data_IF_228039490849
#
_entry.id   IF_228039490849
#
_cell.length_a   1.000
_cell.length_b   1.000
_cell.length_c   1.000
_cell.angle_alpha   90.00
_cell.angle_beta   90.00
_cell.angle_gamma   90.00
#
_symmetry.space_group_name_H-M   'P 1'
#
loop_
_entity.id
_entity.type
_entity.pdbx_description
1 polymer ?
#
# COMPACT_ATOMS: atom_id res chain seq x y z
N UNK A 1 -3.02 5.10 11.61
CA UNK A 1 -2.24 4.98 10.71
C UNK A 1 -1.11 3.62 10.75
N UNK A 2 -1.41 2.51 10.25
CA UNK A 2 -0.60 0.99 10.13
C UNK A 2 0.56 1.19 8.47
N UNK A 3 1.83 1.57 9.50
CA UNK A 3 2.64 0.78 7.83
C UNK A 3 3.08 -0.33 8.35
N UNK A 4 3.14 -1.46 7.13
CA UNK A 4 3.55 -2.54 6.59
C UNK A 4 4.91 -2.60 5.64
N UNK A 5 5.72 -2.99 5.86
CA UNK A 5 6.53 -3.23 4.55
C UNK A 5 6.96 -4.40 3.96
N UNK A 6 6.80 -4.70 2.97
CA UNK A 6 6.77 -5.86 2.37
C UNK A 6 7.72 -6.83 3.08
N UNK A 7 8.84 -6.51 3.37
CA UNK A 7 9.95 -7.58 4.29
C UNK A 7 9.34 -8.18 5.56
N UNK A 8 8.38 -7.64 6.37
CA UNK A 8 7.95 -7.95 7.27
C UNK A 8 6.67 -9.21 7.41
N UNK A 9 6.44 -9.08 6.25
CA UNK A 9 5.61 -10.18 5.60
C UNK A 9 5.51 -11.68 6.24
N UNK A 10 5.25 -12.72 6.48
CA UNK A 10 5.40 -13.82 7.04
C UNK A 10 5.11 -15.03 5.81
N UNK A 11 6.67 -15.13 4.68
CA UNK A 11 6.36 -15.44 3.62
C UNK A 11 6.27 -17.00 4.01
N UNK A 12 6.70 -17.39 4.28
CA UNK A 12 7.28 -18.83 4.98
C UNK A 12 5.01 -19.63 4.96
N UNK A 13 4.32 -18.71 5.56
CA UNK A 13 2.91 -19.18 5.68
C UNK A 13 3.03 -19.82 3.66
N UNK A 14 3.23 -19.11 3.36
CA UNK A 14 2.98 -19.22 1.60
C UNK A 14 3.00 -20.64 1.41
N UNK A 15 4.51 -20.95 1.58
CA UNK A 15 5.14 -22.11 1.42
C UNK A 15 4.35 -23.15 2.01
N UNK A 16 3.66 -23.01 3.36
CA UNK A 16 2.46 -24.31 3.66
C UNK A 16 1.55 -24.49 2.86
N UNK A 17 0.90 -22.97 2.14
CA UNK A 17 -0.15 -23.66 1.48
C UNK A 17 0.02 -24.19 0.40
N UNK A 18 1.51 -23.91 -0.24
CA UNK A 18 1.84 -24.32 -1.36
C UNK A 18 2.12 -26.34 -1.03
N UNK A 19 1.88 -26.65 -0.38
CA UNK A 19 2.14 -27.85 0.24
C UNK A 19 0.69 -28.35 0.71
N UNK A 20 -0.59 -27.64 0.66
CA UNK A 20 -1.58 -28.06 0.82
C UNK A 20 -2.30 -28.23 -1.11
N UNK A 21 -1.88 -28.15 -1.93
CA UNK A 21 -2.41 -28.31 -2.88
C UNK A 21 -3.08 -27.33 -3.90
N UNK A 22 -3.16 -26.15 -3.13
CA UNK A 22 -3.67 -25.30 -3.77
C UNK A 22 -3.25 -24.57 -4.88
N UNK A 23 -3.80 -24.37 -6.01
CA UNK A 23 -3.13 -23.83 -6.94
C UNK A 23 -2.59 -22.50 -6.98
N UNK A 24 -1.13 -22.15 -7.57
CA UNK A 24 -0.14 -20.95 -7.61
C UNK A 24 -1.16 -19.55 -7.24
N UNK A 25 -1.96 -19.15 -8.11
CA UNK A 25 -2.80 -18.12 -8.82
C UNK A 25 -3.78 -17.81 -7.61
N UNK A 26 -4.42 -19.12 -6.95
CA UNK A 26 -5.39 -18.51 -6.26
C UNK A 26 -4.73 -18.18 -4.26
N UNK A 27 -3.63 -19.39 -4.41
CA UNK A 27 -3.29 -19.61 -2.78
C UNK A 27 -2.78 -17.92 -2.27
N UNK A 28 -2.20 -17.03 -2.80
CA UNK A 28 -1.92 -15.78 -2.46
C UNK A 28 -2.47 -15.26 -2.72
N UNK A 29 -4.11 -14.88 -3.06
CA UNK A 29 -5.01 -13.98 -2.65
C UNK A 29 -5.55 -14.37 -1.96
N UNK A 30 -5.87 -15.34 -1.52
CA UNK A 30 -6.52 -15.84 -0.15
C UNK A 30 -5.72 -15.44 1.31
N UNK A 31 -4.56 -15.68 1.19
CA UNK A 31 -3.90 -15.02 2.12
C UNK A 31 -3.84 -13.52 2.33
N UNK A 32 -3.86 -12.97 1.19
CA UNK A 32 -3.57 -11.46 1.06
C UNK A 32 -4.99 -11.22 1.71
N UNK A 33 -5.92 -11.76 1.13
CA UNK A 33 -7.46 -11.17 1.81
C UNK A 33 -7.46 -11.34 3.61
N UNK A 34 -6.69 -12.68 3.90
CA UNK A 34 -6.79 -13.16 5.09
C UNK A 34 -5.97 -11.76 6.09
N UNK A 35 -4.64 -11.22 5.63
CA UNK A 35 -4.07 -10.41 6.74
C UNK A 35 -4.49 -8.87 6.17
N UNK A 36 -5.48 -8.44 5.08
CA UNK A 36 -6.11 -7.28 4.80
C UNK A 36 -7.12 -7.24 5.61
N UNK A 37 -7.89 -8.11 6.21
CA UNK A 37 -9.15 -8.23 6.91
C UNK A 37 -8.97 -8.27 8.03
N UNK A 38 -7.68 -9.19 8.56
CA UNK A 38 -7.17 -8.41 10.23
C UNK A 38 -6.56 -7.50 10.41
N UNK A 39 -6.24 -6.98 9.20
CA UNK A 39 -5.49 -5.40 9.16
C UNK A 39 -6.35 -4.87 9.91
N UNK A 40 -7.93 -4.56 8.63
CA UNK A 40 -8.44 -3.72 8.87
C UNK A 40 -9.24 -4.31 10.79
N UNK A 41 -9.54 -5.25 10.54
CA UNK A 41 -10.65 -5.64 12.16
C UNK A 41 -9.63 -4.78 13.34
N UNK A 42 -8.43 -4.63 13.32
CA UNK A 42 -7.71 -4.27 14.34
C UNK A 42 -8.09 -2.60 14.14
N UNK A 43 -8.08 -2.28 12.70
CA UNK A 43 -8.75 -0.20 12.95
C UNK A 43 -9.62 -0.71 13.93
N UNK A 44 -10.77 -1.38 13.22
CA UNK A 44 -11.97 -1.51 13.69
C UNK A 44 -12.21 -1.63 15.18
N UNK A 45 -11.55 -2.42 15.38
CA UNK A 45 -11.54 -2.25 17.27
C UNK A 45 -10.68 -1.64 17.88
N UNK A 46 -9.65 -1.33 17.28
CA UNK A 46 -8.75 -0.28 18.51
C UNK A 46 -8.65 0.92 17.85
N UNK A 47 -8.75 1.79 16.87
CA UNK A 47 -8.29 3.06 16.19
C UNK A 47 -9.96 3.99 16.08
N UNK A 48 -10.74 3.00 15.76
CA UNK A 48 -11.93 3.93 15.29
C UNK A 48 -13.25 4.16 16.41
N UNK A 49 -13.20 5.37 17.44
CA UNK A 49 -14.08 5.78 18.06
C UNK A 49 -15.51 5.84 17.85
N UNK A 50 -15.66 6.03 16.59
CA UNK A 50 -16.85 5.91 16.13
C UNK A 50 -18.07 4.75 16.09
N UNK A 51 -17.26 3.62 16.46
CA UNK A 51 -17.91 2.37 16.36
C UNK A 51 -17.95 1.63 17.91
N UNK A 52 -19.29 1.20 18.06
CA UNK A 52 -20.48 0.62 17.10
C UNK A 52 -21.14 1.55 16.77
N UNK A 53 -21.37 1.75 15.34
CA UNK A 53 -22.59 2.77 15.02
C UNK A 53 -23.81 2.89 14.88
N UNK A 54 -24.54 1.40 14.96
CA UNK A 54 -25.47 1.02 15.11
C UNK A 54 -26.02 -0.34 15.98
N UNK A 55 -26.82 -1.10 16.03
CA UNK A 55 -26.66 -2.42 17.10
C UNK A 55 -26.37 -3.39 15.72
N UNK A 56 -26.29 -3.67 14.41
CA UNK A 56 -25.78 -4.48 13.40
C UNK A 56 -24.41 -4.55 13.58
N UNK A 57 -23.76 -3.14 13.48
CA UNK A 57 -22.53 -3.23 13.52
C UNK A 57 -21.83 -3.59 15.27
N UNK A 58 -22.56 -3.36 16.07
CA UNK A 58 -22.32 -3.94 17.43
C UNK A 58 -22.38 -5.22 17.59
N UNK A 59 -23.15 -5.79 16.83
CA UNK A 59 -23.09 -7.58 17.10
C UNK A 59 -22.01 -7.89 15.86
N UNK A 60 -21.56 -7.31 14.92
CA UNK A 60 -20.42 -7.83 14.04
C UNK A 60 -19.00 -7.63 14.72
N UNK A 61 -19.51 -6.58 15.39
CA UNK A 61 -17.64 -6.67 16.16
C UNK A 61 -17.65 -6.97 17.19
N UNK A 62 -18.58 -7.35 17.89
CA UNK A 62 -18.79 -8.66 18.69
C UNK A 62 -18.35 -9.65 18.40
N UNK A 63 -18.64 -10.16 17.51
CA UNK A 63 -18.48 -11.94 17.00
C UNK A 63 -16.97 -11.28 15.92
N UNK A 64 -16.19 -10.27 15.54
CA UNK A 64 -15.19 -9.87 15.09
C UNK A 64 -13.99 -10.13 15.96
N UNK A 65 -14.60 -9.81 17.25
CA UNK A 65 -13.49 -9.73 18.76
C UNK A 65 -13.56 -10.75 19.27
N UNK A 66 -14.51 -11.26 19.37
CA UNK A 66 -14.51 -13.07 19.95
C UNK A 66 -13.48 -13.76 19.30
N UNK A 67 -13.38 -13.87 17.76
CA UNK A 67 -12.75 -14.38 16.72
C UNK A 67 -11.10 -14.07 16.60
N UNK A 68 -10.78 -12.76 16.49
CA UNK A 68 -9.67 -12.11 17.05
C UNK A 68 -8.89 -12.67 18.23
N UNK A 69 -10.02 -12.18 19.49
CA UNK A 69 -9.07 -12.78 20.71
C UNK A 69 -8.69 -14.13 21.10
N UNK A 70 -9.78 -14.81 20.46
CA UNK A 70 -9.43 -16.68 20.37
C UNK A 70 -8.50 -16.99 19.44
N UNK A 71 -8.17 -15.95 18.31
CA UNK A 71 -7.39 -16.57 17.45
C UNK A 71 -5.67 -16.21 17.61
N UNK A 72 -5.87 -15.07 18.33
CA UNK A 72 -4.39 -14.09 18.67
C UNK A 72 -3.95 -14.22 20.28
N UNK A 73 -4.84 -14.52 21.12
CA UNK A 73 -5.02 -13.91 22.58
C UNK A 73 -4.96 -12.21 22.69
N UNK A 74 -5.14 -11.57 21.91
CA UNK A 74 -5.17 -10.12 21.64
C UNK A 74 -6.24 -9.35 20.97
N UNK A 75 -6.86 -8.23 21.66
CA UNK A 75 -7.63 -7.49 20.56
C UNK A 75 -6.94 -6.76 19.27
N UNK A 76 -5.51 -6.26 19.35
CA UNK A 76 -4.63 -6.06 18.38
C UNK A 76 -3.33 -7.15 18.39
N UNK A 77 -3.73 -7.76 17.44
CA UNK A 77 -2.75 -9.01 17.77
C UNK A 77 -1.38 -8.30 16.89
N UNK A 78 -0.11 -8.93 16.67
CA UNK A 78 0.96 -8.60 16.01
C UNK A 78 0.85 -9.15 14.55
N UNK A 79 0.68 -8.20 13.63
CA UNK A 79 0.50 -8.97 12.64
C UNK A 79 2.23 -9.86 11.75
N UNK A 80 3.06 -9.54 12.84
CA UNK A 80 3.83 -10.72 12.36
C UNK A 80 3.60 -12.60 12.62
N UNK A 81 2.67 -12.10 13.72
CA UNK A 81 2.06 -13.19 13.97
C UNK A 81 0.44 -13.79 13.61
N UNK A 82 -0.15 -13.24 12.28
CA UNK A 82 -1.26 -12.91 11.97
C UNK A 82 -0.85 -14.52 11.37
N UNK A 83 0.28 -15.27 10.64
CA UNK A 83 0.24 -16.31 10.14
C UNK A 83 1.02 -17.27 10.87
N UNK A 84 1.50 -17.16 12.18
CA UNK A 84 1.94 -17.70 13.23
C UNK A 84 1.40 -17.81 14.31
N UNK A 85 0.40 -18.12 14.48
CA UNK A 85 -0.50 -17.91 16.02
C UNK A 85 -0.12 -19.24 16.89
N UNK A 86 0.30 -19.18 18.18
CA UNK A 86 0.19 -20.38 18.83
C UNK A 86 -0.69 -21.29 19.32
N UNK A 87 -1.96 -20.60 19.24
CA UNK A 87 -2.94 -21.22 19.38
C UNK A 87 -3.88 -21.83 18.06
N UNK A 88 -4.44 -22.82 18.23
CA UNK A 88 -5.66 -23.67 18.15
C UNK A 88 -6.89 -22.64 18.04
N UNK A 89 -7.34 -22.28 16.81
CA UNK A 89 -8.50 -21.42 16.17
C UNK A 89 -9.52 -22.07 16.33
N UNK A 90 -10.83 -21.62 17.34
CA UNK A 90 -12.05 -22.53 17.59
C UNK A 90 -12.74 -20.87 16.56
N UNK A 91 -13.20 -21.76 15.41
CA UNK A 91 -14.23 -21.39 14.53
C UNK A 91 -15.30 -21.30 14.41
N UNK A 92 -15.94 -23.02 15.09
CA UNK A 92 -17.01 -23.13 14.92
C UNK A 92 -17.92 -21.84 16.05
N UNK A 93 -17.99 -21.57 17.33
CA UNK A 93 -18.65 -20.58 18.25
C UNK A 93 -18.27 -19.13 17.10
N UNK A 94 -17.65 -18.90 16.24
CA UNK A 94 -17.62 -17.47 15.75
C UNK A 94 -18.05 -17.46 14.19
N UNK A 95 -18.34 -18.43 13.85
CA UNK A 95 -18.47 -18.37 11.91
C UNK A 95 -20.00 -19.56 11.83
N UNK A 96 -20.82 -18.91 10.91
CA UNK A 96 -21.66 -20.05 10.48
C UNK A 96 -21.02 -20.79 9.36
N UNK A 97 -20.31 -22.07 9.23
CA UNK A 97 -19.97 -22.43 8.35
C UNK A 97 -19.77 -23.71 7.62
N UNK A 98 -20.31 -23.89 6.46
CA UNK A 98 -20.72 -25.11 5.63
C UNK A 98 -19.70 -26.05 6.31
N UNK A 99 -19.88 -26.84 7.09
CA UNK A 99 -18.83 -27.91 7.20
C UNK A 99 -18.32 -29.12 5.58
N UNK A 100 -19.03 -29.15 4.95
CA UNK A 100 -19.42 -29.81 3.64
C UNK A 100 -17.53 -30.52 3.04
N UNK A 101 -16.55 -29.22 3.70
CA UNK A 101 -15.73 -29.31 3.01
C UNK A 101 -14.32 -29.80 3.78
N UNK A 102 -15.02 -30.09 5.07
CA UNK A 102 -14.17 -30.76 6.10
C UNK A 102 -13.68 -32.16 5.45
N UNK A 103 -12.41 -32.50 5.54
CA UNK A 103 -11.70 -34.10 5.30
C UNK A 103 -12.63 -34.59 6.66
N UNK A 104 -12.70 -35.97 6.84
CA UNK A 104 -12.42 -36.60 7.80
C UNK A 104 -11.43 -36.44 8.90
N UNK A 105 -11.43 -36.42 10.10
CA UNK A 105 -10.40 -35.98 10.99
C UNK A 105 -10.23 -34.70 11.69
N UNK A 106 -10.46 -33.81 11.00
CA UNK A 106 -10.79 -32.56 11.97
C UNK A 106 -11.87 -32.77 12.88
N UNK A 107 -11.83 -32.38 13.94
CA UNK A 107 -13.29 -32.21 14.66
C UNK A 107 -13.72 -30.83 14.64
N UNK A 108 -15.14 -30.72 14.22
CA UNK A 108 -15.91 -29.58 13.70
C UNK A 108 -15.74 -28.04 14.53
N UNK A 109 -14.96 -28.72 16.14
CA UNK A 109 -14.94 -27.31 17.05
C UNK A 109 -13.54 -26.59 16.73
N UNK A 110 -12.76 -27.00 16.43
CA UNK A 110 -11.41 -26.60 16.32
C UNK A 110 -10.44 -26.75 15.15
N UNK A 111 -9.81 -25.50 14.38
CA UNK A 111 -8.85 -25.64 13.42
C UNK A 111 -7.58 -25.43 13.87
N UNK A 112 -6.64 -26.42 13.99
CA UNK A 112 -5.14 -25.77 13.99
C UNK A 112 -5.14 -24.91 12.67
N UNK A 113 -4.31 -23.90 12.82
CA UNK A 113 -3.69 -22.68 11.78
C UNK A 113 -3.11 -23.65 10.80
N UNK A 114 -2.46 -24.94 11.04
CA UNK A 114 -1.49 -25.84 10.07
C UNK A 114 -2.64 -26.16 8.78
N UNK A 115 -4.16 -25.87 9.43
CA UNK A 115 -5.19 -26.30 8.54
C UNK A 115 -6.30 -25.04 8.02
N UNK A 116 -5.61 -24.12 8.45
CA UNK A 116 -5.96 -22.82 7.77
C UNK A 116 -6.63 -22.55 6.37
N UNK A 117 -4.84 -23.02 5.60
CA UNK A 117 -5.34 -22.86 3.98
C UNK A 117 -6.04 -23.63 3.48
N UNK A 118 -6.80 -24.94 4.34
CA UNK A 118 -7.90 -25.77 3.28
C UNK A 118 -9.47 -25.37 3.83
N UNK A 119 -9.31 -24.04 4.56
CA UNK A 119 -10.92 -23.48 5.44
C UNK A 119 -10.29 -21.83 5.32
N UNK A 120 -9.26 -21.56 4.67
CA UNK A 120 -9.25 -19.65 4.36
C UNK A 120 -9.97 -18.99 3.74
N UNK A 121 -10.44 -19.82 2.70
CA UNK A 121 -11.98 -18.88 1.71
C UNK A 121 -12.99 -18.50 2.41
N UNK A 122 -13.45 -20.02 3.31
CA UNK A 122 -14.37 -19.79 3.92
C UNK A 122 -14.19 -18.81 5.07
N UNK A 123 -13.06 -18.89 5.51
CA UNK A 123 -12.93 -17.72 7.11
C UNK A 123 -12.81 -16.43 6.02
N UNK A 124 -12.17 -16.10 5.03
CA UNK A 124 -11.86 -14.73 4.34
C UNK A 124 -13.79 -15.01 4.12
N UNK A 125 -14.85 -15.01 3.88
CA UNK A 125 -15.92 -14.70 3.79
C UNK A 125 -16.95 -14.43 4.60
N UNK A 126 -16.77 -15.44 5.99
CA UNK A 126 -17.08 -14.74 6.50
C UNK A 126 -16.57 -13.13 7.55
N UNK A 127 -15.26 -13.52 7.50
CA UNK A 127 -14.28 -11.97 8.24
C UNK A 127 -14.80 -10.75 7.02
N UNK A 128 -15.16 -11.32 5.96
CA UNK A 128 -15.57 -10.19 4.61
C UNK A 128 -16.54 -9.65 5.35
N UNK A 129 -18.00 -10.28 5.06
CA UNK A 129 -19.12 -10.44 6.03
C UNK A 129 -19.17 -9.69 7.38
N UNK A 130 -18.46 -10.08 8.27
CA UNK A 130 -18.23 -9.15 9.24
C UNK A 130 -17.55 -7.77 9.83
N UNK A 131 -16.60 -8.00 9.30
CA UNK A 131 -15.89 -6.91 8.94
C UNK A 131 -16.37 -5.36 8.26
N UNK A 132 -17.12 -5.91 6.90
CA UNK A 132 -18.07 -4.75 5.67
C UNK A 132 -19.48 -4.23 7.07
N UNK A 133 -19.50 -5.17 7.76
CA UNK A 133 -21.32 -4.37 8.77
C UNK A 133 -20.98 -3.66 9.68
N UNK A 134 -19.39 -4.16 10.02
CA UNK A 134 -18.82 -3.48 11.38
C UNK A 134 -17.96 -1.67 11.34
N UNK A 135 -17.78 -1.42 9.79
CA UNK A 135 -17.23 -0.47 9.25
C UNK A 135 -18.62 0.97 8.76
N UNK A 136 -18.14 2.14 9.71
CA UNK A 136 -18.86 3.53 9.65
C UNK A 136 -19.14 4.19 8.55
N UNK A 137 -20.61 3.49 7.49
CA UNK A 137 -20.53 4.49 6.17
C UNK A 137 -20.09 5.58 5.62
N UNK A 138 -19.93 6.60 7.04
CA UNK A 138 -19.75 7.97 7.08
C UNK A 138 -18.39 8.24 6.97
N UNK A 139 -17.41 7.22 7.33
CA UNK A 139 -15.67 7.10 7.70
C UNK A 139 -14.98 6.76 6.28
N UNK A 140 -14.08 7.09 6.13
CA UNK A 140 -13.43 6.65 4.85
C UNK A 140 -11.91 5.55 5.35
N UNK A 141 -12.02 4.63 5.71
CA UNK A 141 -10.57 3.65 5.53
C UNK A 141 -10.07 3.12 4.41
N UNK A 142 -8.53 3.36 5.03
CA UNK A 142 -7.80 2.64 3.50
C UNK A 142 -6.43 2.11 4.26
N UNK A 143 -6.30 0.91 2.97
CA UNK A 143 -5.28 0.04 3.49
C UNK A 143 -4.09 0.34 2.48
N UNK A 144 -2.32 0.49 2.80
CA UNK A 144 -1.97 0.98 1.73
C UNK A 144 -0.64 0.34 1.82
N UNK A 145 -0.45 -0.41 0.71
CA UNK A 145 1.31 -1.74 0.20
C UNK A 145 1.73 -0.61 -0.49
N UNK A 146 2.72 -0.27 0.27
CA UNK A 146 4.14 0.46 -0.30
C UNK A 146 5.22 -0.50 -0.58
N UNK A 147 6.46 0.10 -0.81
CA UNK A 147 7.82 -0.39 -1.10
C UNK A 147 7.71 -2.29 -1.89
N UNK A 148 7.08 -2.34 -2.41
CA UNK A 148 6.86 -3.76 -2.80
C UNK A 148 7.72 -4.09 -3.85
N UNK A 149 9.19 -3.08 -4.03
CA UNK A 149 9.93 -3.19 -5.13
C UNK A 149 11.20 -3.78 -4.48
N UNK A 150 11.12 -3.94 -3.11
CA UNK A 150 12.50 -4.31 -2.02
C UNK A 150 12.17 -5.46 -2.32
N UNK A 151 13.40 -6.35 -3.44
CA UNK A 151 13.70 -7.92 -3.30
C UNK A 151 13.11 -8.27 -4.60
N UNK A 152 12.62 -7.66 -5.16
CA UNK A 152 11.80 -7.95 -6.45
C UNK A 152 12.80 -8.79 -7.34
N UNK A 153 12.86 -10.41 -7.88
CA UNK A 153 13.68 -10.60 -8.57
C UNK A 153 12.66 -11.34 -9.40
N UNK A 154 12.79 -10.61 -10.71
CA UNK A 154 11.86 -11.18 -11.78
C UNK A 154 11.97 -12.50 -12.18
N UNK A 155 13.14 -13.30 -12.29
CA UNK A 155 13.17 -14.26 -11.84
C UNK A 155 12.44 -15.50 -10.79
N UNK A 156 11.94 -14.86 -9.91
CA UNK A 156 11.49 -15.56 -9.03
C UNK A 156 9.87 -15.51 -8.59
N UNK A 157 9.31 -16.75 -9.34
CA UNK A 157 8.24 -17.31 -9.88
C UNK A 157 7.14 -16.72 -8.66
N UNK A 158 7.98 -17.27 -7.57
CA UNK A 158 6.84 -16.74 -5.92
C UNK A 158 6.97 -15.08 -5.31
N UNK A 159 7.59 -14.50 -6.03
CA UNK A 159 7.67 -12.81 -5.74
C UNK A 159 6.21 -12.99 -6.46
N UNK A 160 6.16 -12.95 -8.32
CA UNK A 160 5.34 -12.28 -9.13
C UNK A 160 3.98 -13.01 -8.68
N UNK A 161 3.87 -14.66 -8.21
CA UNK A 161 2.67 -14.91 -7.78
C UNK A 161 1.95 -14.38 -6.53
N UNK A 162 3.07 -13.66 -5.73
CA UNK A 162 2.67 -13.13 -4.28
C UNK A 162 2.33 -11.57 -4.78
N UNK A 163 2.86 -10.79 -5.79
CA UNK A 163 1.92 -9.79 -6.05
C UNK A 163 1.28 -9.64 -6.86
N UNK A 164 0.93 -10.68 -7.94
CA UNK A 164 -0.44 -11.00 -8.25
C UNK A 164 -1.38 -11.24 -7.31
N UNK A 165 -1.50 -12.05 -6.42
CA UNK A 165 -1.95 -12.30 -5.70
C UNK A 165 -2.85 -10.99 -4.77
N UNK A 166 -1.83 -10.15 -4.33
CA UNK A 166 -2.10 -8.89 -3.46
C UNK A 166 -2.81 -8.02 -4.43
N UNK A 167 -2.90 -7.69 -5.96
CA UNK A 167 -3.68 -7.05 -6.80
C UNK A 167 -4.27 -8.13 -7.15
N UNK A 168 -5.18 -9.17 -7.06
CA UNK A 168 -6.31 -9.48 -6.74
C UNK A 168 -6.93 -9.67 -5.68
N UNK A 169 -6.44 -9.48 -4.25
CA UNK A 169 -7.08 -9.85 -2.80
C UNK A 169 -7.48 -8.13 -3.46
N UNK A 170 -6.83 -7.24 -3.37
CA UNK A 170 -7.31 -5.46 -3.27
C UNK A 170 -8.11 -5.40 -3.94
N UNK A 171 -8.50 -5.53 -5.64
CA UNK A 171 -9.97 -5.88 -6.59
C UNK A 171 -10.48 -6.59 -5.71
N UNK A 172 -10.59 -7.23 -5.28
CA UNK A 172 -12.10 -8.26 -4.75
C UNK A 172 -12.35 -7.69 -3.26
N UNK A 173 -11.72 -7.22 -2.56
CA UNK A 173 -12.35 -6.74 -1.33
C UNK A 173 -12.38 -5.06 -1.64
N UNK A 174 -12.29 -4.10 -2.64
CA UNK A 174 -12.44 -2.95 -3.07
C UNK A 174 -13.91 -3.19 -3.67
N UNK A 175 -14.25 -4.07 -4.53
CA UNK A 175 -15.70 -4.43 -5.14
C UNK A 175 -16.50 -5.15 -4.11
N UNK A 176 -16.10 -5.64 -2.76
CA UNK A 176 -17.06 -6.08 -1.46
C UNK A 176 -17.80 -4.79 -0.55
N UNK A 177 -16.28 -3.83 -0.58
CA UNK A 177 -16.75 -2.96 -0.05
C UNK A 177 -17.76 -1.73 -0.75
N UNK A 178 -17.41 -1.76 -2.14
CA UNK A 178 -18.68 -1.14 -2.87
C UNK A 178 -19.82 -1.54 -3.13
N UNK A 179 -19.88 -2.74 -3.10
CA UNK A 179 -21.21 -3.52 -3.08
C UNK A 179 -21.72 -3.37 -1.99
N UNK A 180 -21.40 -3.32 -0.55
CA UNK A 180 -21.60 -2.89 0.52
C UNK A 180 -21.73 -1.53 0.85
N UNK A 181 -21.75 -0.33 0.46
CA UNK A 181 -21.53 0.85 -0.08
C UNK A 181 -21.12 1.45 1.13
N UNK A 182 -20.01 0.84 1.65
CA UNK A 182 -18.84 1.14 2.40
C UNK A 182 -17.64 1.99 1.73
N UNK A 183 -16.97 3.33 2.10
CA UNK A 183 -15.85 3.79 1.73
C UNK A 183 -14.53 3.34 2.22
N UNK A 184 -14.54 1.98 1.69
CA UNK A 184 -13.12 1.17 1.92
C UNK A 184 -12.20 1.22 0.51
N UNK A 185 -10.71 1.11 0.93
CA UNK A 185 -10.34 0.99 -0.16
C UNK A 185 -8.94 0.49 0.18
N UNK A 186 -8.27 -0.86 -0.51
CA UNK A 186 -7.16 -1.38 -0.56
C UNK A 186 -6.08 -0.60 -2.08
N UNK A 187 -4.95 0.28 -1.27
CA UNK A 187 -4.10 0.88 -2.63
C UNK A 187 -2.87 -0.10 -2.77
N UNK A 188 -2.34 -0.17 -4.01
CA UNK A 188 -0.77 -0.77 -3.85
C UNK A 188 -0.30 -0.07 -5.09
N UNK A 189 0.73 0.65 -4.80
CA UNK A 189 2.06 1.42 -4.59
C UNK A 189 3.17 0.41 -5.55
N UNK A 190 2.82 0.56 -6.94
CA UNK A 190 3.63 -0.26 -7.55
C UNK A 190 4.10 0.62 -8.40
N UNK A 191 5.76 0.17 -8.92
CA UNK A 191 6.32 1.11 -10.38
C UNK A 191 6.05 0.08 -11.18
N UNK A 192 5.80 1.28 -12.56
CA UNK A 192 5.17 0.74 -14.21
C UNK A 192 6.27 -0.74 -14.58
N UNK A 193 7.28 -0.64 -14.26
CA UNK A 193 8.15 -1.63 -14.99
C UNK A 193 8.15 -3.15 -13.96
N UNK A 194 7.67 -3.01 -13.17
CA UNK A 194 7.23 -4.31 -11.91
C UNK A 194 5.49 -4.76 -12.96
N UNK A 195 4.90 -3.74 -12.72
CA UNK A 195 3.67 -3.92 -13.41
C UNK A 195 3.42 -4.83 -14.59
N UNK A 196 4.67 -4.22 -15.52
CA UNK A 196 4.42 -4.51 -17.03
C UNK A 196 5.04 -6.00 -17.10
N UNK A 197 5.85 -6.20 -16.33
CA UNK A 197 5.98 -7.63 -16.39
C UNK A 197 5.56 -8.82 -15.98
N UNK A 198 4.65 -8.34 -14.94
CA UNK A 198 3.18 -9.29 -14.21
C UNK A 198 2.44 -10.06 -15.44
N UNK A 199 2.24 -11.28 -15.49
CA UNK A 199 1.21 -12.18 -16.63
C UNK A 199 0.23 -12.96 -15.61
N UNK A 200 -1.25 -12.50 -15.62
CA UNK A 200 -2.25 -12.93 -15.26
C UNK A 200 -3.42 -12.66 -16.26
N UNK A 201 -4.56 -13.79 -16.22
CA UNK A 201 -5.69 -13.43 -16.79
C UNK A 201 -6.21 -12.07 -16.36
N UNK A 202 -6.80 -11.50 -15.55
CA UNK A 202 -7.32 -10.35 -15.47
C UNK A 202 -6.41 -9.15 -15.52
N UNK A 203 -5.61 -9.05 -15.63
CA UNK A 203 -4.77 -8.32 -15.91
C UNK A 203 -5.52 -7.00 -16.66
N UNK A 204 -6.18 -6.95 -17.51
CA UNK A 204 -6.43 -6.29 -18.58
C UNK A 204 -7.86 -5.24 -17.52
N UNK A 205 -8.37 -6.66 -16.70
CA UNK A 205 -9.58 -5.28 -16.25
C UNK A 205 -8.86 -4.87 -15.16
N UNK A 206 -7.89 -4.93 -14.56
CA UNK A 206 -7.66 -4.26 -13.09
C UNK A 206 -6.86 -2.92 -13.45
N UNK A 207 -6.47 -3.09 -15.23
CA UNK A 207 -5.42 -2.04 -15.49
C UNK A 207 -6.75 -0.73 -16.31
N UNK A 208 -7.94 -1.34 -16.74
CA UNK A 208 -8.68 -0.49 -17.42
C UNK A 208 -9.54 -0.14 -16.01
N UNK A 209 -9.93 -0.83 -14.87
CA UNK A 209 -10.64 0.00 -14.09
C UNK A 209 -10.36 0.23 -12.24
N UNK A 210 -9.34 -0.42 -12.18
CA UNK A 210 -8.55 -0.43 -10.98
C UNK A 210 -7.26 0.67 -10.97
N UNK A 211 -6.39 0.32 -12.14
CA UNK A 211 -5.28 1.06 -11.72
C UNK A 211 -5.29 2.92 -11.98
N UNK A 212 -4.53 3.52 -11.36
CA UNK A 212 -4.21 5.17 -11.71
C UNK A 212 -2.23 5.53 -11.86
N UNK A 213 -2.60 5.43 -13.11
CA UNK A 213 -1.16 5.61 -13.24
C UNK A 213 -0.63 6.88 -12.71
N UNK A 214 0.65 7.31 -12.28
CA UNK A 214 1.25 8.62 -11.52
C UNK A 214 1.97 9.10 -12.48
N UNK A 215 2.21 9.72 -13.43
CA UNK A 215 3.02 10.40 -14.38
C UNK A 215 3.22 11.95 -14.12
N UNK A 216 4.40 12.40 -14.28
CA UNK A 216 4.99 13.50 -14.42
C UNK A 216 5.57 14.36 -15.61
N UNK A 217 4.65 15.41 -15.20
CA UNK A 217 5.83 16.33 -16.84
C UNK A 217 5.06 15.92 -18.15
N UNK A 218 3.89 14.99 -18.12
CA UNK A 218 3.62 14.31 -19.84
C UNK A 218 2.36 15.56 -20.37
N UNK A 219 2.41 15.07 -21.48
CA UNK A 219 1.33 16.29 -21.90
C UNK A 219 -0.31 15.67 -21.42
N UNK A 220 -0.34 14.65 -20.94
CA UNK A 220 -1.63 14.73 -20.52
C UNK A 220 -1.86 14.39 -18.92
N UNK A 221 -1.17 15.25 -18.61
CA UNK A 221 -1.25 15.46 -17.43
C UNK A 221 -1.22 17.09 -16.49
N UNK A 222 -1.85 17.38 -15.65
CA UNK A 222 -1.20 18.93 -15.00
C UNK A 222 -0.18 18.86 -13.95
N UNK A 223 0.45 17.50 -13.44
CA UNK A 223 1.05 17.56 -12.18
C UNK A 223 2.65 17.68 -12.81
N UNK A 224 3.43 18.50 -12.96
CA UNK A 224 4.69 19.00 -13.43
C UNK A 224 5.56 18.62 -12.08
N UNK A 225 6.94 18.24 -11.99
CA UNK A 225 8.03 18.27 -10.75
C UNK A 225 8.09 19.77 -10.39
N UNK A 226 7.81 20.85 -11.81
CA UNK A 226 8.25 22.17 -11.34
C UNK A 226 6.82 23.02 -10.32
N UNK A 227 5.88 22.07 -10.55
CA UNK A 227 4.48 22.60 -9.23
C UNK A 227 4.81 21.94 -7.85
N UNK A 228 5.53 20.72 -7.95
CA UNK A 228 5.75 20.05 -7.40
C UNK A 228 6.80 20.79 -6.28
N UNK A 229 7.97 21.40 -7.28
CA UNK A 229 8.96 22.33 -6.12
C UNK A 229 8.34 23.41 -5.68
N UNK A 230 8.05 24.10 -6.85
CA UNK A 230 6.94 25.26 -6.34
C UNK A 230 6.06 25.17 -4.95
N UNK A 231 5.52 24.21 -4.85
CA UNK A 231 5.23 23.92 -3.59
C UNK A 231 5.88 24.06 -2.63
N UNK A 232 7.37 22.78 -2.57
CA UNK A 232 7.82 22.69 -1.82
C UNK A 232 9.06 24.13 -1.27
N UNK A 233 9.43 24.69 -2.31
CA UNK A 233 10.00 26.08 -2.25
C UNK A 233 8.33 26.70 -1.40
N UNK A 234 7.33 26.95 -1.09
CA UNK A 234 6.30 28.01 -0.28
C UNK A 234 6.21 27.34 0.50
N UNK A 235 6.02 25.96 1.30
CA UNK A 235 5.97 25.24 2.45
C UNK A 235 7.27 25.63 3.25
N UNK A 236 8.42 25.48 2.46
CA UNK A 236 9.81 25.96 3.97
C UNK A 236 9.85 27.44 3.71
N UNK A 237 9.30 28.24 2.50
CA UNK A 237 9.33 29.87 2.83
C UNK A 237 8.20 30.37 4.32
N UNK A 238 7.33 29.47 4.38
CA UNK A 238 6.16 29.76 5.17
C UNK A 238 6.58 28.97 6.51
N UNK A 239 7.36 28.21 6.40
CA UNK A 239 8.07 27.69 8.02
C UNK A 239 9.03 29.15 8.92
N UNK A 240 9.46 30.00 7.67
CA UNK A 240 10.56 31.21 7.96
C UNK A 240 9.54 32.45 7.85
N UNK A 241 8.54 32.43 8.36
CA UNK A 241 7.60 33.55 8.32
C UNK A 241 7.41 34.43 6.57
N UNK A 242 7.91 33.87 5.48
CA UNK A 242 7.69 34.56 4.68
C UNK A 242 5.83 33.87 3.52
N UNK A 243 5.27 34.57 3.57
CA UNK A 243 4.08 34.68 3.64
C UNK A 243 3.66 34.60 2.11
N UNK A 244 4.28 33.96 1.19
CA UNK A 244 4.61 34.13 -0.61
C UNK A 244 4.57 33.03 -1.08
N UNK A 245 3.64 32.99 -2.05
CA UNK A 245 4.06 31.76 -3.04
C UNK A 245 5.38 31.74 -4.09
N UNK A 246 6.20 30.84 -3.61
CA UNK A 246 7.41 30.58 -4.69
C UNK A 246 7.79 30.04 -5.55
N UNK A 247 8.33 31.12 -6.80
CA UNK A 247 8.15 30.14 -7.46
C UNK A 247 9.51 29.66 -7.99
N UNK A 248 9.33 28.79 -9.05
CA UNK A 248 11.07 28.09 -9.54
C UNK A 248 11.67 29.20 -10.12
N UNK A 249 11.17 30.21 -10.92
CA UNK A 249 12.17 31.44 -11.22
C UNK A 249 12.54 32.51 -10.30
N UNK A 250 12.05 32.23 -8.65
CA UNK A 250 12.62 33.11 -8.03
C UNK A 250 13.98 32.39 -6.95
N UNK A 251 13.97 31.17 -7.54
CA UNK A 251 15.32 30.11 -6.99
C UNK A 251 16.05 30.13 -8.32
N UNK A 252 15.71 29.70 -9.22
CA UNK A 252 16.41 29.42 -10.27
C UNK A 252 16.67 30.45 -11.74
N UNK A 253 17.54 31.01 -11.77
CA UNK A 253 17.72 32.26 -12.47
C UNK A 253 17.77 31.64 -14.41
N UNK A 254 16.13 31.54 -15.24
CA UNK A 254 15.64 31.08 -16.12
C UNK A 254 16.11 32.44 -17.40
N UNK A 255 16.45 33.39 -17.23
CA UNK A 255 17.35 34.27 -18.03
C UNK A 255 18.10 33.85 -18.49
N UNK A 256 19.42 32.51 -18.32
CA UNK A 256 20.07 32.06 -18.87
C UNK A 256 19.67 31.20 -19.17
N UNK A 257 20.45 30.71 -20.55
CA UNK A 257 19.92 29.00 -20.82
C UNK A 257 21.19 28.82 -20.42
N UNK A 258 20.52 26.81 -20.86
CA UNK A 258 21.35 25.66 -20.75
C UNK A 258 22.00 25.69 -21.88
N UNK A 259 23.06 24.81 -21.96
CA UNK A 259 24.05 24.13 -23.31
C UNK A 259 22.35 23.70 -23.63
N UNK A 260 22.67 23.74 -25.20
CA UNK A 260 21.42 23.39 -26.34
C UNK A 260 19.83 24.46 -26.47
N UNK A 261 20.01 25.77 -25.60
CA UNK A 261 19.22 26.33 -25.90
C UNK A 261 17.57 26.21 -24.90
N UNK A 262 18.24 25.21 -23.64
CA UNK A 262 17.23 24.76 -22.88
C UNK A 262 16.85 25.45 -21.53
N UNK A 263 16.45 25.70 -20.97
CA UNK A 263 15.64 26.19 -19.99
C UNK A 263 16.34 25.34 -18.65
N UNK A 264 16.52 25.93 -17.53
CA UNK A 264 17.17 25.06 -16.34
C UNK A 264 16.21 24.16 -16.03
N UNK A 265 14.84 24.40 -16.22
CA UNK A 265 14.07 23.13 -15.90
C UNK A 265 14.27 22.36 -16.67
N UNK A 266 13.51 22.33 -17.63
CA UNK A 266 14.02 21.10 -18.67
C UNK A 266 15.02 20.45 -18.63
N UNK A 267 15.97 21.29 -18.42
CA UNK A 267 17.39 20.71 -18.39
C UNK A 267 17.75 19.74 -17.22
N UNK A 268 17.35 19.99 -16.54
CA UNK A 268 17.05 19.25 -14.77
C UNK A 268 15.99 17.99 -15.09
N UNK A 269 15.13 18.72 -15.84
CA UNK A 269 13.66 17.34 -15.95
C UNK A 269 14.77 16.28 -16.75
N UNK A 270 14.77 16.77 -18.04
CA UNK A 270 15.77 15.58 -18.81
C UNK A 270 16.79 14.80 -18.09
N UNK A 271 16.94 14.96 -16.92
CA UNK A 271 18.27 14.10 -16.05
C UNK A 271 17.97 13.78 -15.41
N UNK A 272 16.59 13.46 -14.90
CA UNK A 272 15.68 13.20 -13.59
C UNK A 272 15.00 12.03 -13.65
N UNK A 273 14.68 11.60 -14.86
CA UNK A 273 13.95 10.38 -15.14
C UNK A 273 12.51 10.70 -15.00
N UNK A 274 12.10 12.16 -14.54
CA UNK A 274 10.53 12.08 -14.29
C UNK A 274 10.25 11.60 -12.81
N UNK A 275 11.39 11.87 -11.81
CA UNK A 275 10.97 11.02 -10.64
C UNK A 275 11.58 12.19 -9.85
N UNK A 276 10.10 12.53 -8.85
CA UNK A 276 10.36 14.07 -7.67
C UNK A 276 11.51 13.39 -6.96
N UNK A 277 12.10 12.47 -6.71
CA UNK A 277 13.37 12.68 -5.58
C UNK A 277 14.28 12.84 -6.48
N UNK A 278 14.46 12.45 -7.60
CA UNK A 278 15.67 12.64 -8.46
C UNK A 278 16.04 14.02 -8.21
N UNK A 279 14.29 14.82 -8.98
CA UNK A 279 14.49 16.14 -8.68
C UNK A 279 15.03 17.06 -7.78
N UNK A 280 13.99 16.75 -6.72
CA UNK A 280 15.09 17.06 -5.38
C UNK A 280 16.12 16.91 -4.98
N UNK A 281 17.00 15.57 -5.13
CA UNK A 281 18.19 15.40 -4.88
C UNK A 281 19.12 16.09 -5.92
N UNK A 282 18.43 16.34 -7.03
CA UNK A 282 19.45 17.58 -7.92
C UNK A 282 19.59 18.85 -7.36
N UNK A 283 18.49 19.03 -7.20
CA UNK A 283 18.02 20.46 -6.55
C UNK A 283 18.91 21.09 -5.31
N UNK A 284 18.91 19.47 -4.44
CA UNK A 284 19.87 20.22 -2.71
C UNK A 284 21.28 20.19 -3.65
N UNK A 285 21.61 18.94 -4.59
CA UNK A 285 23.27 19.19 -4.87
C UNK A 285 23.95 20.49 -5.68
N UNK A 286 22.33 21.27 -6.14
CA UNK A 286 22.92 21.85 -7.14
C UNK A 286 22.95 23.41 -5.94
N UNK A 287 22.45 23.57 -4.44
CA UNK A 287 22.13 24.41 -3.30
C UNK A 287 23.73 24.22 -2.79
N UNK A 288 24.14 22.90 -2.36
CA UNK A 288 25.11 22.63 -2.05
C UNK A 288 26.55 23.21 -2.27
N UNK A 289 26.47 22.86 -3.86
CA UNK A 289 27.51 23.40 -5.28
C UNK A 289 27.45 25.33 -4.79
N UNK A 290 26.26 25.81 -4.97
CA UNK A 290 26.13 27.27 -5.07
C UNK A 290 26.96 27.54 -3.21
N UNK A 291 26.58 26.89 -2.30
CA UNK A 291 27.32 27.59 -1.16
C UNK A 291 28.73 27.26 -0.66
N UNK A 292 29.45 26.13 -1.36
CA UNK A 292 30.62 25.73 -1.84
C UNK A 292 31.93 27.33 -2.38
N UNK A 293 30.59 27.41 -3.64
CA UNK A 293 31.61 28.61 -4.23
C UNK A 293 31.08 30.05 -3.79
N UNK A 294 30.07 30.50 -2.71
CA UNK A 294 30.37 31.98 -1.76
C UNK A 294 31.13 31.49 -0.84
N UNK A 295 31.46 30.55 -0.38
CA UNK A 295 32.42 30.23 0.66
C UNK A 295 33.65 29.85 0.52
N UNK A 296 34.02 30.18 -0.81
CA UNK A 296 35.35 29.93 -1.75
C UNK A 296 36.16 30.78 -1.50
N UNK A 297 37.60 31.40 -1.29
CA UNK A 297 37.92 32.57 -1.16
C UNK A 297 38.83 33.06 -2.76
N UNK A 298 38.16 32.03 -3.83
CA UNK A 298 38.01 32.59 -5.27
C UNK A 298 36.80 33.28 -5.68
N UNK A 299 36.03 33.47 -4.94
CA UNK A 299 34.67 33.84 -5.54
C UNK A 299 34.79 35.57 -5.89
N UNK A 300 35.80 36.21 -5.44
CA UNK A 300 36.05 37.97 -5.86
C UNK A 300 36.57 38.36 -7.47
N UNK A 301 36.23 36.53 -8.50
CA UNK A 301 35.90 36.93 -9.74
C UNK A 301 34.50 36.96 -10.33
N UNK A 302 34.45 38.27 -10.96
CA UNK A 302 33.36 38.57 -11.79
C UNK A 302 32.28 37.24 -12.70
N UNK A 303 33.19 36.32 -12.49
CA UNK A 303 32.27 34.95 -13.25
C UNK A 303 31.31 34.12 -12.58
N UNK A 304 31.01 34.65 -11.37
CA UNK A 304 29.74 33.80 -10.28
C UNK A 304 28.73 34.47 -10.78
N UNK A 305 28.31 35.17 -11.79
CA UNK A 305 26.81 35.05 -12.94
C UNK A 305 26.56 34.30 -13.77
N UNK A 306 27.11 33.23 -13.89
CA UNK A 306 26.78 31.81 -14.33
C UNK A 306 26.31 30.58 -14.37
#
# INVERSE_FOLDING_TARGET
SYGHTFSDYPWHFHQQQAKAGIPNDEKFTHSWKYLILISLSKIILNQDNSLPFNDESREAMSKLEAFIVDAYGSRDPDLTQVFNPQREIRLKPHFELNFKILKAGASAESISIADLPTVIQEVNAQLMKLVLASLNPEHKYFIAFDQLDLGFDNKADDYISRLIGLLLAGRDINIAAKNAQVKFLVTVFLRDDIYNVLRFEDKNKITENFMSLIEWDTPRTTKTLKSLMEKRFSIVASDIDIEQDVKWSDIFNETREMPGHQSKYDHIKDRTYLRPRDMIKFANSALAKFKERLNSPASNTQDDKR
#
